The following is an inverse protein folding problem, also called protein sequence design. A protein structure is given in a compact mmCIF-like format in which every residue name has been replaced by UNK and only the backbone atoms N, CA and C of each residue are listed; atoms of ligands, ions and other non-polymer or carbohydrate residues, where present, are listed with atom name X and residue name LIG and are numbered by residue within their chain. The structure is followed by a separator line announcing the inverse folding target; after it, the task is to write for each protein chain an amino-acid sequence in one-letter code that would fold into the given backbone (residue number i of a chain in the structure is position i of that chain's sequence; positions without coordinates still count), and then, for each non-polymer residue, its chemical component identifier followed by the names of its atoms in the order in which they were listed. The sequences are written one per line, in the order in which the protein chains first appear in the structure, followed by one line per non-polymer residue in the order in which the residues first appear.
data_IF_188637744528
#
_entry.id   IF_188637744528
#
_cell.length_a   1.000
_cell.length_b   1.000
_cell.length_c   1.000
_cell.angle_alpha   90.00
_cell.angle_beta   90.00
_cell.angle_gamma   90.00
#
_symmetry.space_group_name_H-M   'P 1'
#
loop_
_entity.id
_entity.type
_entity.pdbx_description
1 polymer ?
#
# COMPACT_ATOMS: atom_id res chain seq x y z
N UNK A 1 25.69 -0.56 -6.40
CA UNK A 1 26.37 1.12 -7.25
C UNK A 1 25.24 1.84 -6.75
N UNK A 2 25.26 2.90 -5.91
CA UNK A 2 24.69 4.06 -5.40
C UNK A 2 24.05 4.67 -6.34
N UNK A 3 22.30 4.26 -6.04
CA UNK A 3 21.40 4.92 -7.08
C UNK A 3 21.72 6.79 -6.94
N UNK A 4 21.56 7.60 -7.49
CA UNK A 4 20.96 8.89 -7.65
C UNK A 4 19.91 8.66 -6.60
N UNK A 5 18.87 8.45 -6.10
CA UNK A 5 17.76 8.51 -5.50
C UNK A 5 18.39 7.81 -3.68
N UNK A 6 19.74 7.39 -3.72
CA UNK A 6 20.15 6.59 -2.24
C UNK A 6 20.20 7.81 -1.36
N UNK A 7 19.89 8.23 -0.01
CA UNK A 7 19.86 9.31 0.61
C UNK A 7 18.69 10.50 0.32
N UNK A 8 17.86 10.16 -0.04
CA UNK A 8 16.71 11.48 -0.92
C UNK A 8 15.40 11.07 0.16
N UNK A 9 14.73 12.64 0.46
CA UNK A 9 13.89 12.62 1.34
C UNK A 9 12.44 11.95 0.31
N UNK A 10 12.12 11.20 1.46
CA UNK A 10 10.55 10.43 0.91
C UNK A 10 9.72 11.17 0.08
N UNK A 11 9.51 12.29 1.02
CA UNK A 11 8.38 13.47 0.67
C UNK A 11 8.54 14.08 -1.04
N UNK A 12 10.17 14.88 -0.92
CA UNK A 12 10.32 16.08 -1.68
C UNK A 12 11.59 15.25 -2.43
N UNK A 13 12.43 14.51 -2.39
CA UNK A 13 12.80 13.76 -3.17
C UNK A 13 14.61 14.40 -2.89
N UNK A 14 14.81 15.80 -2.39
CA UNK A 14 15.68 16.23 -1.93
C UNK A 14 17.03 15.24 -1.27
N UNK A 15 18.28 15.30 -1.38
CA UNK A 15 19.23 14.33 -0.75
C UNK A 15 19.65 15.12 0.77
N UNK A 16 19.43 14.31 1.78
CA UNK A 16 19.56 14.21 3.15
C UNK A 16 19.85 13.30 3.74
N UNK A 17 20.87 13.43 4.91
CA UNK A 17 21.58 11.94 5.57
C UNK A 17 20.41 11.90 6.53
N UNK A 18 19.54 12.75 7.21
CA UNK A 18 18.34 12.36 8.08
C UNK A 18 17.66 11.31 7.49
N UNK A 19 17.46 10.11 8.87
CA UNK A 19 16.41 9.25 8.55
C UNK A 19 16.01 9.24 10.34
N UNK A 20 14.77 8.18 9.61
CA UNK A 20 13.94 8.24 10.82
C UNK A 20 14.56 7.15 11.80
N UNK A 21 14.99 7.64 12.92
CA UNK A 21 15.83 6.92 13.81
C UNK A 21 14.98 6.00 14.43
N UNK A 22 13.61 5.58 14.52
CA UNK A 22 13.39 4.16 14.86
C UNK A 22 12.69 2.95 13.46
N UNK A 23 12.94 3.54 12.28
CA UNK A 23 13.35 2.81 11.44
C UNK A 23 14.60 2.53 10.63
N UNK A 24 15.45 2.98 11.56
CA UNK A 24 17.04 2.84 11.47
C UNK A 24 17.10 1.74 12.55
N UNK A 25 16.72 1.61 13.32
CA UNK A 25 16.87 0.65 14.50
C UNK A 25 16.17 -0.86 13.58
N UNK A 26 15.19 -0.66 13.15
CA UNK A 26 14.61 -2.09 12.25
C UNK A 26 15.40 -2.77 11.14
N UNK A 27 16.49 -1.79 10.85
CA UNK A 27 17.36 -2.09 9.55
C UNK A 27 16.91 -1.28 8.35
N UNK A 28 16.30 -0.49 8.49
CA UNK A 28 16.04 0.26 6.76
C UNK A 28 15.64 1.72 7.07
N UNK A 29 16.97 2.10 6.48
CA UNK A 29 17.09 3.84 6.09
C UNK A 29 15.67 4.61 5.56
N UNK A 30 14.68 5.51 6.43
CA UNK A 30 13.86 6.17 5.87
C UNK A 30 14.35 7.49 5.87
N UNK A 31 14.56 8.44 4.44
CA UNK A 31 15.37 9.93 4.63
C UNK A 31 14.08 10.91 4.64
N UNK A 32 14.21 12.20 5.66
CA UNK A 32 13.42 12.95 5.82
C UNK A 32 14.50 14.11 5.62
N UNK A 33 13.74 14.99 4.99
CA UNK A 33 15.09 16.46 4.54
C UNK A 33 15.16 17.18 5.79
N UNK A 34 13.63 17.10 6.70
CA UNK A 34 13.12 17.95 7.63
C UNK A 34 12.44 17.07 8.77
N UNK A 35 12.45 17.54 9.99
CA UNK A 35 11.19 17.04 11.44
C UNK A 35 9.51 17.73 10.26
N UNK A 36 9.70 18.46 9.81
CA UNK A 36 8.56 18.98 8.88
C UNK A 36 8.05 18.34 8.08
N UNK A 37 8.77 17.62 7.10
CA UNK A 37 8.37 16.44 6.56
C UNK A 37 7.93 15.41 6.85
N UNK A 38 8.69 15.14 7.93
CA UNK A 38 8.89 13.50 8.70
C UNK A 38 6.96 13.99 9.57
N UNK A 39 6.70 15.32 9.86
CA UNK A 39 5.45 15.33 10.93
C UNK A 39 4.64 14.97 9.47
N UNK A 40 4.85 15.60 8.25
CA UNK A 40 4.09 16.00 7.03
C UNK A 40 3.13 14.22 6.72
N UNK A 41 3.99 13.56 7.25
CA UNK A 41 3.54 11.89 6.53
C UNK A 41 2.96 11.24 7.77
N UNK A 42 3.62 11.86 8.80
CA UNK A 42 3.65 10.80 10.10
C UNK A 42 2.45 10.51 10.90
N UNK A 43 1.06 10.67 10.24
CA UNK A 43 -0.29 10.54 10.48
C UNK A 43 -0.25 8.66 9.81
N UNK A 44 0.38 8.75 8.92
CA UNK A 44 0.54 7.63 8.17
C UNK A 44 1.45 6.16 8.30
N UNK A 45 2.72 7.39 8.30
CA UNK A 45 4.37 6.19 8.60
C UNK A 45 4.29 5.75 9.85
N UNK A 46 4.16 6.72 10.98
CA UNK A 46 3.66 6.49 12.85
C UNK A 46 3.03 4.70 12.82
N UNK A 47 2.43 4.39 11.50
CA UNK A 47 1.55 3.13 11.81
C UNK A 47 2.65 2.05 11.64
N UNK A 48 3.29 1.94 10.83
CA UNK A 48 4.29 1.11 10.25
C UNK A 48 5.75 1.64 10.70
N UNK A 49 5.89 1.78 11.35
CA UNK A 49 7.18 2.63 11.96
C UNK A 49 8.10 2.07 13.30
N UNK A 50 9.03 1.66 13.03
CA UNK A 50 9.58 0.80 13.74
C UNK A 50 10.23 -0.17 14.20
N UNK A 51 11.02 -1.07 14.80
CA UNK A 51 10.91 -2.29 15.30
C UNK A 51 9.70 -3.37 15.18
N UNK A 52 10.00 -4.16 14.35
CA UNK A 52 9.17 -5.31 14.67
C UNK A 52 7.47 -4.77 13.67
N UNK A 53 7.93 -3.56 13.28
CA UNK A 53 7.18 -2.87 12.17
C UNK A 53 7.48 -2.38 10.99
N UNK A 54 8.27 -1.76 11.24
CA UNK A 54 9.02 -1.47 9.38
C UNK A 54 9.89 -2.37 8.54
N UNK A 55 10.64 -3.18 9.06
CA UNK A 55 10.99 -4.23 8.37
C UNK A 55 10.91 -5.65 9.31
N UNK A 56 10.44 -6.49 8.61
CA UNK A 56 9.92 -6.47 7.16
C UNK A 56 8.27 -5.47 7.64
N UNK A 57 7.88 -4.78 6.35
CA UNK A 57 6.92 -4.01 6.50
C UNK A 57 5.46 -4.82 7.01
N UNK A 58 4.86 -4.23 8.05
CA UNK A 58 3.63 -5.15 9.09
C UNK A 58 3.01 -4.30 8.33
N UNK A 59 1.59 -4.80 7.92
CA UNK A 59 0.43 -4.39 7.89
C UNK A 59 -0.23 -3.97 9.16
N UNK A 60 -0.91 -2.93 9.61
CA UNK A 60 -1.39 -2.71 10.83
C UNK A 60 -2.99 -3.57 10.77
N UNK A 61 -3.30 -3.82 12.52
CA UNK A 61 -4.13 -4.90 12.73
C UNK A 61 -5.58 -3.99 11.42
N UNK A 62 -6.79 -4.22 11.81
CA UNK A 62 -8.17 -3.74 11.64
C UNK A 62 -7.92 -3.01 12.99
N UNK A 63 -8.56 -2.01 13.01
CA UNK A 63 -9.70 -1.42 14.24
C UNK A 63 -11.18 -1.99 13.97
N UNK A 64 -12.05 -2.16 15.25
CA UNK A 64 -13.26 -2.56 15.15
C UNK A 64 -14.05 -2.38 14.07
N UNK A 65 -13.86 -0.81 13.71
CA UNK A 65 -14.85 -0.55 12.26
C UNK A 65 -14.72 -1.08 11.30
N UNK A 66 -13.18 -1.34 10.72
CA UNK A 66 -12.82 -1.18 9.61
C UNK A 66 -13.33 -3.11 9.38
N UNK A 67 -13.19 -4.20 10.45
CA UNK A 67 -13.59 -5.39 10.88
C UNK A 67 -15.19 -5.18 10.64
N UNK A 68 -15.81 -4.60 10.92
CA UNK A 68 -17.55 -4.73 11.00
C UNK A 68 -17.67 -4.23 9.83
N UNK A 69 -17.10 -2.99 9.39
CA UNK A 69 -17.36 -2.88 7.64
C UNK A 69 -16.95 -3.84 6.87
N UNK A 70 -15.63 -4.98 6.56
CA UNK A 70 -15.48 -5.62 6.31
C UNK A 70 -16.60 -6.85 6.48
N UNK A 71 -16.97 -7.48 7.70
CA UNK A 71 -18.39 -8.47 7.51
C UNK A 71 -19.52 -7.85 7.00
N UNK A 72 -19.90 -7.18 7.47
CA UNK A 72 -21.20 -6.07 7.14
C UNK A 72 -21.03 -6.29 5.34
N UNK A 73 -19.62 -6.14 4.64
CA UNK A 73 -20.13 -6.04 3.31
C UNK A 73 -19.27 -6.81 2.24
N UNK A 74 -18.67 -8.52 3.17
CA UNK A 74 -17.87 -8.73 2.45
C UNK A 74 -18.42 -10.22 1.30
N UNK A 75 -20.18 -9.86 1.27
CA UNK A 75 -20.49 -10.77 0.25
C UNK A 75 -21.13 -9.38 -0.80
N UNK A 76 -20.75 -8.24 -1.20
CA UNK A 76 -20.91 -7.28 -1.67
C UNK A 76 -20.08 -7.17 -2.99
N UNK A 77 -20.86 -6.97 -4.04
CA UNK A 77 -20.01 -7.20 -5.83
C UNK A 77 -18.84 -6.38 -5.67
N UNK A 78 -17.93 -6.91 -5.71
CA UNK A 78 -16.44 -6.12 -6.60
C UNK A 78 -16.91 -6.35 -8.15
N UNK A 79 -17.24 -5.35 -8.61
CA UNK A 79 -17.26 -4.86 -9.98
C UNK A 79 -16.41 -5.72 -10.95
N UNK A 80 -15.11 -4.93 -10.39
CA UNK A 80 -13.91 -5.23 -11.58
C UNK A 80 -13.53 -6.64 -11.00
N UNK A 81 -13.54 -7.63 -9.97
CA UNK A 81 -13.87 -8.59 -9.90
C UNK A 81 -14.65 -9.48 -10.57
N UNK A 82 -15.78 -9.36 -10.62
CA UNK A 82 -16.86 -10.04 -10.94
C UNK A 82 -16.78 -10.25 -12.39
N UNK A 83 -16.18 -9.56 -13.30
CA UNK A 83 -16.04 -9.00 -14.66
C UNK A 83 -14.62 -10.15 -15.34
N UNK A 84 -14.01 -10.57 -14.13
CA UNK A 84 -12.77 -11.43 -14.49
C UNK A 84 -12.96 -12.84 -14.21
N UNK A 85 -14.27 -13.20 -12.76
CA UNK A 85 -14.52 -14.19 -12.44
C UNK A 85 -15.28 -14.17 -11.54
N UNK A 86 -16.86 -15.12 -11.68
CA UNK A 86 -17.66 -14.74 -10.90
C UNK A 86 -17.70 -15.45 -9.48
N UNK A 87 -16.39 -16.38 -9.31
CA UNK A 87 -16.10 -16.89 -8.16
C UNK A 87 -15.71 -15.80 -7.55
N UNK A 88 -14.84 -15.09 -7.68
CA UNK A 88 -14.08 -14.09 -6.94
C UNK A 88 -14.92 -12.72 -6.81
N UNK A 89 -16.25 -12.47 -7.43
CA UNK A 89 -16.86 -10.91 -7.39
C UNK A 89 -17.23 -11.13 -6.13
N UNK A 90 -17.21 -11.15 -4.61
CA UNK A 90 -17.16 -10.55 -3.69
C UNK A 90 -15.93 -10.90 -2.66
N UNK A 91 -15.62 -10.13 -1.56
CA UNK A 91 -14.41 -10.27 -0.78
C UNK A 91 -14.49 -11.58 -0.35
N UNK A 92 -15.42 -12.59 0.13
CA UNK A 92 -15.66 -13.72 0.68
C UNK A 92 -15.37 -14.45 0.13
N UNK A 93 -16.07 -14.69 -1.47
CA UNK A 93 -15.54 -15.61 -2.26
C UNK A 93 -14.37 -15.42 -3.30
N UNK A 94 -13.73 -14.13 -2.83
CA UNK A 94 -12.09 -14.30 -3.40
C UNK A 94 -11.19 -14.93 -2.04
N UNK A 95 -11.38 -14.16 -1.02
CA UNK A 95 -10.63 -14.97 0.50
C UNK A 95 -11.38 -16.39 0.48
N UNK A 96 -12.06 -16.79 0.28
CA UNK A 96 -12.69 -18.32 0.98
C UNK A 96 -12.27 -19.52 -0.28
N UNK A 97 -12.16 -18.82 -1.53
CA UNK A 97 -11.76 -19.77 -2.00
C UNK A 97 -9.26 -19.86 -1.97
N UNK A 98 -9.14 -18.32 -1.51
CA UNK A 98 -7.79 -18.50 -1.52
C UNK A 98 -7.30 -19.69 -0.46
N UNK A 99 -8.14 -19.31 0.77
CA UNK A 99 -7.70 -19.64 1.88
C UNK A 99 -8.45 -20.97 2.62
N UNK A 100 -9.58 -21.65 1.23
CA UNK A 100 -10.41 -22.81 1.41
C UNK A 100 -10.90 -22.42 2.50
N UNK A 101 -11.57 -21.75 2.68
CA UNK A 101 -12.32 -21.89 3.99
C UNK A 101 -14.20 -20.96 3.91
N UNK A 102 -15.18 -21.56 4.48
CA UNK A 102 -16.35 -20.81 4.55
C UNK A 102 -16.42 -19.27 5.12
N UNK A 103 -17.41 -18.98 5.02
CA UNK A 103 -17.49 -17.74 5.12
C UNK A 103 -17.98 -16.82 6.57
N UNK A 104 -18.03 -17.95 7.27
CA UNK A 104 -18.33 -17.91 8.98
C UNK A 104 -16.76 -18.25 9.76
N UNK A 105 -16.04 -18.63 8.43
CA UNK A 105 -15.06 -18.62 9.12
C UNK A 105 -13.93 -17.57 9.15
N UNK A 106 -14.21 -16.94 7.68
CA UNK A 106 -13.94 -15.91 7.75
C UNK A 106 -13.87 -14.78 8.24
N UNK A 107 -15.29 -14.70 8.76
CA UNK A 107 -16.07 -13.67 10.07
C UNK A 107 -15.00 -13.80 11.08
N UNK A 108 -14.82 -15.38 11.18
CA UNK A 108 -13.91 -15.69 12.28
C UNK A 108 -12.21 -14.89 12.76
N UNK A 109 -11.93 -15.22 11.43
CA UNK A 109 -10.40 -14.18 10.86
C UNK A 109 -10.52 -13.04 10.77
N UNK A 110 -11.19 -12.24 10.26
CA UNK A 110 -11.50 -10.68 10.31
C UNK A 110 -11.54 -10.56 11.92
N UNK A 111 -12.14 -10.84 12.70
CA UNK A 111 -12.27 -11.05 14.12
C UNK A 111 -10.98 -10.65 14.83
N UNK A 112 -10.34 -11.91 14.50
CA UNK A 112 -8.44 -12.37 14.78
C UNK A 112 -8.04 -11.43 14.80
N UNK A 113 -7.77 -10.64 13.33
CA UNK A 113 -7.56 -9.61 13.03
C UNK A 113 -7.43 -8.08 13.38
N UNK A 114 -8.57 -7.98 14.68
CA UNK A 114 -8.54 -7.05 15.22
C UNK A 114 -8.05 -6.61 15.94
N UNK A 115 -7.72 -5.18 16.43
CA UNK A 115 -6.57 -4.52 18.05
C UNK A 115 -7.42 -4.97 19.19
N UNK A 116 -6.31 -5.90 19.57
CA UNK A 116 -6.99 -5.75 21.14
C UNK A 116 -7.17 -7.17 20.89
N UNK A 117 -7.86 -8.06 20.24
CA UNK A 117 -8.35 -9.51 19.84
C UNK A 117 -7.35 -10.04 20.70
N UNK A 118 -7.83 -11.44 21.43
CA UNK A 118 -7.15 -12.14 22.36
C UNK A 118 -6.14 -13.19 21.25
N UNK A 119 -4.93 -13.09 21.16
CA UNK A 119 -4.10 -14.12 20.47
C UNK A 119 -2.89 -14.65 21.30
N UNK A 120 -2.87 -16.57 20.75
CA UNK A 120 -1.85 -17.09 21.35
C UNK A 120 -0.40 -15.88 21.80
N UNK A 121 0.13 -16.05 22.52
CA UNK A 121 1.12 -15.16 22.55
C UNK A 121 2.33 -15.46 21.89
N UNK A 122 2.47 -14.91 20.67
CA UNK A 122 3.71 -14.65 20.19
C UNK A 122 3.16 -14.57 18.30
N UNK A 123 4.08 -13.44 18.56
CA UNK A 123 4.35 -12.77 15.97
C UNK A 123 2.77 -13.12 15.51
N UNK A 124 2.45 -12.21 14.85
CA UNK A 124 1.86 -12.20 13.60
C UNK A 124 2.66 -13.27 12.67
N UNK A 125 1.70 -14.05 12.30
CA UNK A 125 2.14 -15.12 11.16
C UNK A 125 2.24 -14.03 9.76
N UNK A 126 2.83 -14.63 8.73
CA UNK A 126 2.99 -14.52 7.49
C UNK A 126 1.53 -14.50 6.81
N UNK A 127 0.78 -15.61 6.93
CA UNK A 127 -0.36 -15.91 6.92
C UNK A 127 -1.17 -14.64 7.14
N UNK A 128 -1.40 -14.03 8.84
CA UNK A 128 -2.00 -13.45 9.23
C UNK A 128 -1.58 -11.69 8.44
N UNK A 129 -0.13 -11.22 7.97
CA UNK A 129 0.32 -10.48 7.27
C UNK A 129 -0.69 -10.51 5.35
N UNK A 130 -0.79 -11.77 5.42
CA UNK A 130 -0.85 -11.91 4.09
C UNK A 130 -2.52 -11.21 3.58
N UNK A 131 -3.05 -11.99 5.00
CA UNK A 131 -4.49 -11.53 5.01
C UNK A 131 -5.18 -10.52 5.27
N UNK A 132 -4.51 -9.55 6.14
CA UNK A 132 -4.31 -7.98 6.28
C UNK A 132 -3.89 -7.12 4.70
N UNK A 133 -3.25 -7.37 3.91
CA UNK A 133 -2.91 -6.99 2.68
C UNK A 133 -3.97 -7.10 2.26
N UNK A 134 -4.90 -8.14 2.08
CA UNK A 134 -5.47 -8.47 1.16
C UNK A 134 -6.98 -8.10 1.34
N UNK A 135 -7.41 -8.33 2.91
CA UNK A 135 -8.37 -7.53 3.10
C UNK A 135 -8.72 -5.91 3.22
N UNK A 136 -7.16 -5.28 3.50
CA UNK A 136 -7.61 -3.83 3.01
C UNK A 136 -7.17 -3.48 1.57
N UNK A 137 -6.78 -4.53 0.66
CA UNK A 137 -6.62 -3.80 -0.92
C UNK A 137 -8.19 -4.35 -1.10
N UNK A 138 -9.13 -5.14 -1.37
CA UNK A 138 -9.95 -5.25 -1.64
C UNK A 138 -11.12 -3.94 -1.24
N UNK A 139 -11.00 -3.61 -0.18
CA UNK A 139 -12.07 -2.79 0.34
C UNK A 139 -12.60 -1.76 -0.40
N UNK A 140 -11.19 -1.03 -0.68
CA UNK A 140 -11.43 0.21 -1.74
C UNK A 140 -11.94 -0.24 -3.54
N UNK A 141 -11.59 -1.13 -3.86
CA UNK A 141 -12.28 -1.98 -4.83
C UNK A 141 -13.70 -1.82 -5.02
N UNK A 142 -13.99 -2.97 -3.55
CA UNK A 142 -15.55 -2.17 -3.23
C UNK A 142 -16.28 -1.56 -3.37
N UNK A 143 -15.58 -0.07 -2.65
CA UNK A 143 -15.99 0.98 -2.31
C UNK A 143 -16.27 2.11 -3.41
N UNK A 144 -14.93 1.97 -4.34
CA UNK A 144 -15.07 2.62 -5.82
C UNK A 144 -16.13 2.36 -6.72
N UNK A 145 -17.19 1.36 -7.03
CA UNK A 145 -18.00 1.16 -8.08
C UNK A 145 -17.45 1.15 -9.65
N UNK A 146 -16.16 1.49 -9.29
CA UNK A 146 -15.51 1.83 -10.76
C UNK A 146 -14.68 0.66 -11.41
N UNK A 147 -15.06 0.82 -12.59
CA UNK A 147 -13.70 -0.19 -13.04
C UNK A 147 -12.24 0.44 -13.29
N UNK A 148 -12.11 1.67 -12.94
CA UNK A 148 -10.92 2.12 -13.66
C UNK A 148 -10.07 2.30 -13.01
N UNK A 149 -8.69 1.73 -13.72
CA UNK A 149 -7.03 1.29 -12.73
C UNK A 149 -6.81 2.58 -12.38
N UNK A 150 -7.49 3.88 -12.65
CA UNK A 150 -6.81 5.32 -11.79
C UNK A 150 -7.11 5.40 -10.56
N UNK A 151 -7.33 4.29 -9.81
CA UNK A 151 -7.66 4.36 -7.95
C UNK A 151 -6.56 5.09 -7.17
N UNK A 152 -5.83 5.72 -7.84
CA UNK A 152 -5.08 7.01 -7.16
C UNK A 152 -6.09 8.39 -7.06
N UNK A 153 -7.38 8.60 -7.75
CA UNK A 153 -8.49 9.32 -7.67
C UNK A 153 -9.84 8.91 -6.69
N UNK A 154 -9.22 7.73 -6.18
CA UNK A 154 -10.50 7.52 -5.38
C UNK A 154 -10.04 8.40 -3.43
N UNK A 155 -11.04 9.99 -3.89
CA UNK A 155 -10.90 10.67 -2.66
C UNK A 155 -11.09 10.35 -1.23
N UNK A 156 -10.34 10.55 -0.08
CA UNK A 156 -10.47 9.89 1.19
C UNK A 156 -9.93 8.35 1.20
N UNK A 157 -9.22 7.90 0.63
CA UNK A 157 -8.39 6.74 1.19
C UNK A 157 -7.61 6.43 1.92
N UNK A 158 -8.00 6.01 3.25
CA UNK A 158 -6.68 6.01 4.10
C UNK A 158 -5.53 5.41 3.50
N UNK A 159 -4.33 5.65 3.84
CA UNK A 159 -2.85 5.77 3.40
C UNK A 159 -2.33 4.13 3.18
N UNK A 160 -3.08 3.63 4.15
CA UNK A 160 -2.33 2.25 4.98
C UNK A 160 -3.56 0.99 3.45
N UNK A 161 -4.93 1.80 3.65
CA UNK A 161 -5.92 0.64 2.44
C UNK A 161 -4.66 0.98 1.12
N UNK A 162 -5.23 2.29 0.37
CA UNK A 162 -4.56 2.65 -0.39
C UNK A 162 -3.19 1.70 -0.93
N UNK A 163 -2.48 2.05 0.06
CA UNK A 163 -1.11 1.33 -0.35
C UNK A 163 -1.22 -0.33 -0.12
N UNK A 164 -2.27 -1.20 0.45
CA UNK A 164 -2.64 -2.06 0.28
C UNK A 164 -3.28 -3.08 -1.17
N UNK A 165 -4.45 -1.75 -1.77
CA UNK A 165 -4.38 -1.84 -3.00
C UNK A 165 -3.64 -1.79 -3.71
N UNK A 166 -2.49 -0.92 -3.89
CA UNK A 166 -1.65 -1.02 -4.72
C UNK A 166 -0.44 -2.05 -4.88
N UNK A 167 -0.27 -2.99 -3.21
CA UNK A 167 0.87 -3.75 -3.13
C UNK A 167 -0.22 -5.15 -3.57
N UNK A 168 -1.31 -5.07 -3.57
CA UNK A 168 -1.93 -6.77 -3.62
C UNK A 168 -2.46 -6.64 -4.99
N UNK A 169 -3.00 -5.83 -5.81
CA UNK A 169 -3.13 -5.60 -7.50
C UNK A 169 -3.40 -5.02 -8.25
N UNK A 170 -1.71 -4.39 -7.83
CA UNK A 170 -0.63 -3.10 -9.22
C UNK A 170 0.20 -4.32 -9.11
N UNK A 171 1.15 -3.97 -7.86
CA UNK A 171 2.27 -4.90 -7.62
C UNK A 171 2.36 -6.25 -7.29
N UNK A 172 1.60 -6.59 -8.34
CA UNK A 172 1.35 -8.52 -7.59
C UNK A 172 2.50 -9.27 -8.42
N UNK A 173 3.22 -10.13 -7.84
CA UNK A 173 3.88 -11.30 -8.22
C UNK A 173 4.09 -12.58 -7.53
N UNK A 174 3.76 -13.35 -8.59
CA UNK A 174 3.87 -14.67 -8.35
C UNK A 174 5.24 -15.17 -8.51
N UNK A 175 5.54 -16.18 -6.73
CA UNK A 175 4.94 -16.55 -5.26
C UNK A 175 4.83 -15.21 -4.63
N UNK A 176 3.92 -14.78 -3.94
CA UNK A 176 3.55 -13.42 -3.27
C UNK A 176 4.52 -12.96 -2.27
N UNK A 177 4.52 -11.88 -1.84
CA UNK A 177 4.77 -10.90 -0.99
C UNK A 177 6.36 -11.02 -0.17
N UNK A 178 7.12 -12.09 -0.65
CA UNK A 178 8.36 -12.39 0.35
C UNK A 178 9.39 -11.75 -0.05
N UNK A 179 9.33 -10.97 -1.73
CA UNK A 179 10.21 -10.03 -2.55
C UNK A 179 10.87 -9.17 -1.36
N UNK A 180 12.47 -9.27 -1.29
CA UNK A 180 13.14 -8.25 -0.74
C UNK A 180 13.15 -6.98 -1.21
N UNK A 181 12.84 -6.25 -2.27
CA UNK A 181 12.38 -5.00 -2.79
C UNK A 181 11.14 -4.71 -2.02
N UNK A 182 9.75 -5.15 -1.56
CA UNK A 182 8.62 -5.32 -1.69
C UNK A 182 8.26 -4.28 -0.12
N UNK A 183 9.35 -4.76 1.02
CA UNK A 183 9.40 -3.45 2.18
C UNK A 183 9.75 -1.99 2.26
N UNK A 184 10.58 -1.79 1.02
CA UNK A 184 11.15 -0.59 0.71
C UNK A 184 9.93 0.12 0.04
N UNK A 185 9.52 -0.48 -0.76
CA UNK A 185 8.70 -0.44 -2.16
C UNK A 185 7.12 0.34 -1.18
N UNK A 186 6.55 -0.86 -0.10
CA UNK A 186 5.80 -0.34 0.34
C UNK A 186 6.24 0.81 1.46
N UNK A 187 6.92 1.19 2.20
CA UNK A 187 7.22 2.89 2.34
C UNK A 187 6.75 3.49 1.18
N UNK A 188 7.62 3.29 0.22
CA UNK A 188 7.50 4.65 -0.87
C UNK A 188 6.45 5.12 -1.48
N UNK A 189 5.29 3.81 -1.16
CA UNK A 189 4.30 3.96 -1.90
C UNK A 189 3.63 4.65 -0.92
N UNK A 190 3.30 4.20 0.71
CA UNK A 190 2.73 4.48 1.68
C UNK A 190 2.61 6.30 1.57
N UNK A 191 4.05 6.66 1.38
CA UNK A 191 4.25 8.03 1.27
C UNK A 191 4.00 8.88 0.23
N UNK A 192 3.88 8.13 -1.24
CA UNK A 192 3.26 8.81 -2.30
C UNK A 192 1.88 8.81 -2.38
N UNK A 193 1.34 7.88 -1.97
CA UNK A 193 -0.12 7.62 -1.66
C UNK A 193 -0.66 8.61 -0.84
N UNK A 194 -0.24 8.75 0.19
CA UNK A 194 -0.35 9.77 1.83
C UNK A 194 -0.05 11.58 0.71
N UNK A 195 0.73 11.60 -0.20
CA UNK A 195 1.16 12.75 -0.80
C UNK A 195 -0.06 12.99 -1.91
N UNK A 196 -0.47 11.88 -2.38
CA UNK A 196 -1.14 12.37 -3.61
C UNK A 196 -2.43 13.37 -3.29
N UNK A 197 -2.73 13.61 -1.80
CA UNK A 197 -3.75 14.63 -1.64
C UNK A 197 -3.53 16.17 -1.86
N UNK A 198 -2.24 16.30 -1.59
CA UNK A 198 -2.16 18.21 -1.89
C UNK A 198 -0.87 18.62 -1.71
N UNK A 199 0.28 18.21 -2.55
CA UNK A 199 1.72 18.82 -2.41
C UNK A 199 1.93 19.45 -3.76
N UNK A 200 3.46 20.13 -3.34
CA UNK A 200 4.11 21.10 -4.71
C UNK A 200 4.02 20.14 -5.71
N UNK A 201 3.72 20.89 -7.00
CA UNK A 201 4.15 19.71 -8.24
C UNK A 201 5.77 19.49 -8.53
N UNK A 202 6.46 20.18 -7.99
CA UNK A 202 7.96 20.00 -8.16
C UNK A 202 8.09 18.54 -6.90
N UNK A 203 7.60 18.48 -5.88
CA UNK A 203 7.52 17.09 -5.68
C UNK A 203 7.31 16.08 -6.01
N UNK A 204 6.25 16.08 -6.93
CA UNK A 204 5.24 14.47 -7.07
C UNK A 204 6.64 14.08 -7.86
N UNK A 205 7.25 15.31 -9.44
CA UNK A 205 8.16 14.83 -10.69
C UNK A 205 9.07 14.01 -10.19
N UNK A 206 9.69 14.22 -9.18
CA UNK A 206 10.80 13.86 -7.84
C UNK A 206 10.84 12.49 -7.53
N UNK A 207 9.38 12.46 -6.63
CA UNK A 207 8.90 11.19 -5.98
C UNK A 207 8.53 10.33 -7.20
N UNK A 208 7.84 10.93 -8.33
CA UNK A 208 7.41 9.76 -9.39
C UNK A 208 8.51 9.02 -10.20
N UNK A 209 10.06 10.04 -10.51
CA UNK A 209 11.21 10.18 -10.62
C UNK A 209 12.02 8.89 -10.06
N UNK A 210 11.71 8.67 -8.42
CA UNK A 210 12.76 8.19 -7.68
C UNK A 210 11.80 6.72 -7.75
N UNK A 211 10.34 6.58 -7.84
CA UNK A 211 9.79 5.39 -7.55
C UNK A 211 10.09 4.49 -9.32
N UNK A 212 10.32 5.31 -10.10
CA UNK A 212 10.47 4.94 -11.81
C UNK A 212 11.81 4.11 -11.65
N UNK A 213 12.50 5.00 -11.06
CA UNK A 213 14.24 4.46 -10.82
C UNK A 213 14.32 3.14 -10.13
N UNK A 214 13.50 2.73 -8.74
CA UNK A 214 13.69 2.03 -7.83
C UNK A 214 12.83 0.69 -8.96
N UNK A 215 11.72 1.00 -9.47
CA UNK A 215 11.37 0.04 -10.18
C UNK A 215 12.41 -0.53 -11.40
N UNK A 216 13.12 0.05 -11.89
CA UNK A 216 13.70 -0.54 -13.14
C UNK A 216 15.29 -0.94 -12.43
N UNK A 217 15.69 -0.49 -11.14
CA UNK A 217 16.78 -1.10 -10.28
C UNK A 217 16.14 -2.22 -9.97
N UNK A 218 15.08 -2.28 -8.67
CA UNK A 218 15.07 -3.95 -7.81
C UNK A 218 13.97 -4.22 -8.25
N UNK A 219 13.01 -3.78 -9.22
CA UNK A 219 12.25 -5.05 -9.45
C UNK A 219 12.14 -5.55 -10.98
N UNK A 220 12.45 -4.57 -12.01
CA UNK A 220 12.83 -5.24 -13.42
C UNK A 220 13.60 -6.18 -13.64
N UNK A 221 14.95 -6.28 -12.94
CA UNK A 221 15.55 -7.27 -13.71
C UNK A 221 15.18 -8.84 -12.80
N UNK A 222 14.34 -8.85 -11.90
CA UNK A 222 13.46 -10.22 -11.19
C UNK A 222 12.11 -10.25 -12.10
N UNK A 223 11.42 -9.65 -12.02
CA UNK A 223 10.33 -8.96 -11.81
C UNK A 223 9.39 -8.21 -13.27
N UNK A 224 10.07 -8.36 -14.60
CA UNK A 224 9.62 -7.29 -15.59
C UNK A 224 8.84 -6.95 -16.11
N UNK A 225 7.60 -8.45 -16.01
CA UNK A 225 5.95 -7.87 -16.03
C UNK A 225 5.24 -7.56 -14.82
N UNK A 226 5.91 -7.33 -13.93
CA UNK A 226 5.88 -6.54 -12.49
C UNK A 226 6.11 -5.03 -13.14
N UNK A 227 7.53 -4.60 -13.58
CA UNK A 227 7.74 -3.27 -12.94
C UNK A 227 7.23 -2.85 -14.58
N UNK A 228 6.85 -3.18 -15.64
CA UNK A 228 5.99 -3.17 -16.86
C UNK A 228 4.37 -1.98 -16.48
N UNK A 229 3.83 -3.00 -15.09
CA UNK A 229 2.47 -2.22 -14.60
C UNK A 229 2.91 -0.98 -13.45
N UNK A 230 3.95 -1.41 -12.75
CA UNK A 230 4.39 -0.30 -11.78
C UNK A 230 5.36 0.81 -12.81
N UNK A 231 6.00 0.74 -13.77
CA UNK A 231 6.60 1.81 -14.56
C UNK A 231 5.45 3.15 -14.63
N UNK A 232 5.93 3.88 -13.96
CA UNK A 232 4.68 5.75 -14.36
C UNK A 232 5.13 5.99 -15.28
N UNK A 233 3.89 6.51 -16.41
CA UNK A 233 4.13 6.61 -17.52
C UNK A 233 3.57 8.31 -17.90
N UNK A 234 4.56 9.32 -18.63
CA UNK A 234 4.35 10.84 -18.55
C UNK A 234 5.48 11.30 -17.30
N UNK A 235 4.82 12.69 -17.26
CA UNK A 235 5.38 13.15 -16.64
C UNK A 235 4.57 13.08 -15.14
N UNK A 236 4.77 13.41 -14.16
CA UNK A 236 3.86 13.84 -12.71
C UNK A 236 2.80 14.83 -12.95
N UNK A 237 3.48 16.03 -13.32
CA UNK A 237 2.95 17.51 -13.37
C UNK A 237 1.51 17.44 -14.29
N UNK A 238 1.48 16.55 -15.46
CA UNK A 238 0.93 16.28 -16.43
C UNK A 238 -0.29 14.87 -16.08
N UNK A 239 -0.04 14.12 -15.75
CA UNK A 239 -1.21 13.48 -14.55
C UNK A 239 -1.78 14.00 -13.33
N UNK A 240 -1.29 14.93 -12.78
CA UNK A 240 -1.57 16.13 -11.68
C UNK A 240 -2.30 17.00 -12.21
N UNK A 241 -2.33 17.80 -13.28
CA UNK A 241 -2.84 18.90 -13.91
C UNK A 241 -4.15 17.98 -14.65
N UNK A 242 -3.91 17.22 -14.66
CA UNK A 242 -5.13 15.96 -15.47
C UNK A 242 -5.71 15.78 -13.99
N UNK A 243 -5.32 15.24 -13.13
CA UNK A 243 -6.12 15.52 -12.08
C UNK A 243 -6.98 16.75 -11.03
N UNK A 244 -6.03 17.47 -11.46
CA UNK A 244 -6.52 19.07 -10.62
C UNK A 244 -8.14 19.43 -11.52
N UNK A 245 -7.79 19.05 -12.75
CA UNK A 245 -8.89 19.17 -14.17
C UNK A 245 -10.24 18.91 -13.80
N UNK A 246 -9.91 17.43 -13.26
CA UNK A 246 -11.48 16.50 -12.54
C UNK A 246 -12.35 17.22 -11.54
N UNK A 247 -11.72 18.21 -11.29
CA UNK A 247 -12.61 18.35 -9.75
C UNK A 247 -12.76 20.04 -9.82
N UNK A 248 -12.71 20.26 -10.31
CA UNK A 248 -13.08 21.94 -11.27
C UNK A 248 -12.66 22.77 -9.72
N UNK A 249 -11.83 22.84 -9.53
CA UNK A 249 -10.72 24.28 -8.72
C UNK A 249 -10.03 25.01 -9.32
#
# INVERSE_FOLDING_TARGET
MSSEWDQTCLVCGIKTENRCSSCAKAGIDLFFCSPDHQKLVWKAHRRVCGPGKANPFMWPLLSQLEADEIIEHMHDIIVPFALRNSEMATLAGAMCRFLDIDPEQLKSLVRYLVIGAERPLGDTTELDQLMLAKLRAFEPARRARVLDAQFMSVPYLDPITATAHHDVLVAHTSPEGNEPWRTEYRHLMLVQLFLGQTPPVEWFDRIFARSNAFVRTEIEPQHPRTAEKLLMQGPASEILAERLSQYNL
#
